data_IF_784524436852
#
_entry.id   IF_784524436852
#
_cell.length_a   1.000
_cell.length_b   1.000
_cell.length_c   1.000
_cell.angle_alpha   90.00
_cell.angle_beta   90.00
_cell.angle_gamma   90.00
#
_symmetry.space_group_name_H-M   'P 1'
#
loop_
_entity.id
_entity.type
_entity.pdbx_description
1 polymer ?
#
# COMPACT_ATOMS: atom_id res chain seq x y z
N UNK A 1 4.63 -16.83 -40.73
CA UNK A 1 5.84 -15.67 -41.13
C UNK A 1 5.93 -15.34 -40.05
N UNK A 2 5.03 -14.53 -38.84
CA UNK A 2 5.31 -13.96 -37.49
C UNK A 2 5.85 -14.64 -36.75
N UNK A 3 5.73 -15.85 -36.14
CA UNK A 3 6.12 -16.94 -35.55
C UNK A 3 7.31 -16.84 -35.60
N UNK A 4 7.67 -17.59 -37.01
CA UNK A 4 8.78 -18.24 -37.35
C UNK A 4 9.98 -16.62 -37.44
N UNK A 5 9.41 -15.83 -37.52
CA UNK A 5 10.77 -14.09 -36.95
C UNK A 5 10.50 -14.00 -35.66
N UNK A 6 9.83 -14.37 -34.73
CA UNK A 6 9.90 -14.16 -33.31
C UNK A 6 10.80 -15.60 -32.79
N UNK A 7 10.69 -16.66 -33.27
CA UNK A 7 11.64 -17.87 -33.30
C UNK A 7 13.11 -17.35 -33.50
N UNK A 8 12.92 -17.21 -34.66
CA UNK A 8 14.82 -16.59 -34.99
C UNK A 8 15.27 -15.51 -34.38
N UNK A 9 14.47 -14.47 -33.91
CA UNK A 9 15.19 -13.43 -33.23
C UNK A 9 15.36 -14.04 -31.85
N UNK A 10 14.77 -14.82 -31.37
CA UNK A 10 14.57 -15.61 -29.95
C UNK A 10 15.77 -16.77 -29.69
N UNK A 11 15.80 -17.05 -30.81
CA UNK A 11 16.90 -18.11 -31.15
C UNK A 11 18.72 -17.49 -31.24
N UNK A 12 18.57 -15.89 -31.65
CA UNK A 12 19.75 -15.04 -31.46
C UNK A 12 20.15 -14.24 -30.38
N UNK A 13 19.06 -14.30 -29.48
CA UNK A 13 18.89 -14.20 -28.10
C UNK A 13 18.88 -12.33 -28.02
N UNK A 14 18.12 -12.04 -29.29
CA UNK A 14 17.52 -10.51 -29.32
C UNK A 14 16.46 -10.35 -28.89
N UNK A 15 16.18 -9.08 -27.87
CA UNK A 15 15.22 -8.72 -27.11
C UNK A 15 14.27 -8.09 -28.60
N UNK A 16 13.05 -7.66 -28.45
CA UNK A 16 12.37 -7.20 -28.99
C UNK A 16 12.46 -5.34 -29.26
N UNK A 17 12.51 -5.37 -28.48
CA UNK A 17 13.12 -3.29 -28.27
C UNK A 17 14.65 -3.25 -28.93
N UNK A 18 15.42 -4.18 -28.84
CA UNK A 18 16.81 -4.22 -29.40
C UNK A 18 16.96 -4.53 -30.59
N UNK A 19 15.85 -5.64 -30.80
CA UNK A 19 15.75 -6.19 -32.39
C UNK A 19 15.26 -5.21 -33.61
N UNK A 20 14.45 -4.48 -33.13
CA UNK A 20 13.29 -3.19 -33.62
C UNK A 20 14.95 -2.42 -34.05
N UNK A 21 15.27 -1.65 -32.96
CA UNK A 21 16.29 -0.63 -33.30
C UNK A 21 17.25 -1.28 -34.13
N UNK A 22 18.14 -2.64 -34.33
CA UNK A 22 19.01 -3.00 -35.19
C UNK A 22 18.87 -3.22 -36.56
N UNK A 23 17.40 -2.87 -36.46
CA UNK A 23 16.44 -3.32 -37.60
C UNK A 23 15.98 -2.37 -38.52
N UNK A 24 15.99 -0.99 -37.57
CA UNK A 24 15.71 0.50 -37.85
C UNK A 24 13.74 0.41 -38.34
N UNK A 25 13.43 -0.17 -37.46
CA UNK A 25 11.65 -0.22 -37.46
C UNK A 25 11.36 0.32 -35.73
N UNK A 26 9.94 0.81 -35.73
CA UNK A 26 9.57 1.37 -34.64
C UNK A 26 8.99 -0.33 -34.12
N UNK A 27 9.59 -0.36 -32.71
CA UNK A 27 8.81 -1.86 -31.87
C UNK A 27 7.98 -1.96 -32.06
N UNK A 28 6.49 -1.00 -32.25
CA UNK A 28 5.55 -1.46 -32.30
C UNK A 28 5.21 -1.98 -34.31
N UNK A 29 5.68 -1.60 -34.73
CA UNK A 29 5.76 -2.42 -36.03
C UNK A 29 6.49 -3.83 -36.09
N UNK A 30 7.74 -4.04 -35.20
CA UNK A 30 8.32 -5.05 -35.06
C UNK A 30 6.67 -6.36 -34.61
N UNK A 31 6.68 -5.75 -33.41
CA UNK A 31 5.48 -6.71 -32.74
C UNK A 31 4.23 -6.98 -33.96
N UNK A 32 3.57 -6.07 -34.72
CA UNK A 32 3.06 -6.27 -35.80
C UNK A 32 3.31 -7.14 -36.70
N UNK A 33 4.53 -7.26 -37.14
CA UNK A 33 5.28 -8.20 -37.95
C UNK A 33 4.87 -8.95 -37.37
N UNK A 34 5.46 -9.65 -36.51
CA UNK A 34 5.30 -10.75 -35.56
C UNK A 34 4.10 -11.25 -35.23
N UNK A 35 3.26 -10.72 -34.76
CA UNK A 35 1.80 -10.87 -34.34
C UNK A 35 0.94 -11.80 -35.86
N UNK A 36 1.93 -11.11 -37.17
CA UNK A 36 1.38 -11.61 -38.63
C UNK A 36 0.19 -10.13 -39.22
N UNK A 37 0.09 -8.92 -38.38
CA UNK A 37 -0.84 -8.33 -38.92
C UNK A 37 -0.44 -6.95 -39.47
N UNK A 38 1.14 -7.25 -39.79
CA UNK A 38 1.65 -6.24 -40.89
C UNK A 38 2.38 -7.07 -41.57
N UNK A 39 3.07 -7.14 -42.90
CA UNK A 39 3.45 -7.36 -44.14
C UNK A 39 5.22 -6.82 -43.62
N UNK A 40 5.67 -7.73 -43.96
CA UNK A 40 7.36 -7.77 -43.79
C UNK A 40 8.28 -7.34 -44.85
N UNK A 41 8.47 -6.32 -44.47
CA UNK A 41 9.23 -5.43 -45.75
C UNK A 41 10.74 -6.18 -46.21
N UNK A 42 11.03 -6.42 -47.53
CA UNK A 42 11.87 -7.05 -47.98
C UNK A 42 13.55 -6.19 -47.53
N UNK A 43 13.44 -5.22 -47.27
CA UNK A 43 14.22 -4.21 -46.04
C UNK A 43 14.73 -4.56 -44.75
N UNK A 44 13.41 -4.62 -44.10
CA UNK A 44 14.01 -5.16 -42.97
C UNK A 44 14.54 -6.82 -42.89
N UNK A 45 13.95 -7.45 -43.81
CA UNK A 45 14.17 -8.58 -44.07
C UNK A 45 15.85 -8.91 -44.16
N UNK A 46 16.33 -8.00 -44.86
CA UNK A 46 17.74 -7.97 -45.44
C UNK A 46 18.78 -7.13 -44.19
N UNK A 47 18.02 -6.61 -43.70
CA UNK A 47 18.55 -5.77 -41.83
C UNK A 47 18.44 -7.15 -40.96
N UNK A 48 17.81 -7.57 -41.40
CA UNK A 48 17.41 -8.90 -39.98
C UNK A 48 18.80 -9.99 -40.40
N UNK A 49 19.30 -10.26 -41.92
CA UNK A 49 19.95 -10.98 -42.28
C UNK A 49 21.09 -11.33 -41.91
N UNK A 50 21.61 -9.60 -41.48
CA UNK A 50 22.68 -9.04 -40.92
C UNK A 50 23.16 -9.21 -40.23
N UNK A 51 22.01 -9.52 -39.05
CA UNK A 51 21.78 -10.26 -37.76
C UNK A 51 22.16 -12.02 -37.60
N UNK A 52 22.13 -12.37 -38.57
CA UNK A 52 22.09 -13.84 -38.26
C UNK A 52 20.91 -14.56 -38.50
N UNK A 53 19.64 -13.56 -38.84
CA UNK A 53 18.63 -14.19 -39.21
C UNK A 53 18.47 -15.24 -40.25
N UNK A 54 17.76 -16.63 -40.10
CA UNK A 54 17.27 -17.40 -41.44
C UNK A 54 16.15 -16.60 -41.99
N UNK A 55 16.23 -15.75 -43.23
CA UNK A 55 15.21 -14.92 -44.00
C UNK A 55 14.71 -16.30 -44.50
N UNK A 56 15.26 -17.14 -44.91
CA UNK A 56 14.73 -18.57 -45.95
C UNK A 56 13.66 -19.45 -45.18
N UNK A 57 13.84 -19.42 -43.21
CA UNK A 57 13.35 -20.05 -42.90
C UNK A 57 11.86 -19.28 -42.38
N UNK A 58 12.38 -18.11 -41.78
CA UNK A 58 11.06 -16.80 -41.52
C UNK A 58 10.13 -16.92 -43.08
N UNK A 59 10.42 -17.07 -44.26
CA UNK A 59 9.78 -16.57 -45.18
C UNK A 59 9.14 -18.28 -45.65
N UNK A 60 9.95 -19.02 -46.02
CA UNK A 60 9.31 -20.44 -46.41
C UNK A 60 9.47 -21.43 -45.29
N UNK A 61 9.41 -21.54 -44.19
CA UNK A 61 9.54 -22.63 -43.06
C UNK A 61 10.31 -23.92 -43.42
N UNK A 62 11.30 -23.59 -43.86
CA UNK A 62 12.43 -24.46 -43.99
C UNK A 62 13.57 -23.41 -43.49
N UNK A 63 14.27 -24.50 -42.30
CA UNK A 63 15.59 -23.73 -42.32
C UNK A 63 16.70 -24.04 -43.52
N UNK A 64 17.74 -23.20 -43.36
CA UNK A 64 18.49 -23.14 -43.98
C UNK A 64 19.76 -23.70 -43.36
N UNK A 65 20.46 -25.19 -44.05
CA UNK A 65 21.35 -26.05 -44.08
C UNK A 65 22.68 -25.12 -43.70
N UNK A 66 22.69 -24.88 -42.97
CA UNK A 66 23.94 -24.00 -42.78
C UNK A 66 25.15 -25.12 -42.03
N UNK A 67 26.38 -24.57 -42.90
CA UNK A 67 27.62 -26.17 -42.66
C UNK A 67 28.19 -26.39 -41.19
N UNK A 68 27.68 -25.44 -40.35
CA UNK A 68 28.18 -26.23 -39.00
C UNK A 68 27.48 -27.23 -38.70
N UNK A 69 26.57 -27.88 -38.57
CA UNK A 69 25.31 -28.76 -37.91
C UNK A 69 25.78 -30.25 -38.69
N UNK A 70 27.06 -30.64 -38.69
CA UNK A 70 27.46 -31.80 -39.44
C UNK A 70 28.24 -32.21 -38.22
N UNK A 71 27.98 -32.18 -37.18
CA UNK A 71 28.64 -32.61 -35.76
C UNK A 71 27.97 -32.68 -34.88
N UNK A 72 27.41 -33.70 -33.85
CA UNK A 72 27.14 -33.95 -33.20
C UNK A 72 25.41 -34.03 -32.46
N UNK A 73 25.06 -35.40 -33.51
CA UNK A 73 23.39 -35.86 -33.37
C UNK A 73 23.86 -36.71 -32.26
N UNK A 74 24.04 -36.69 -31.00
CA UNK A 74 23.87 -38.15 -30.56
C UNK A 74 23.04 -37.81 -28.80
N UNK A 75 22.22 -38.30 -28.17
CA UNK A 75 21.34 -38.36 -27.24
C UNK A 75 20.62 -37.40 -25.97
N UNK A 76 19.73 -37.57 -25.56
CA UNK A 76 18.73 -38.40 -25.11
C UNK A 76 17.35 -38.13 -25.19
N UNK A 77 16.44 -38.64 -25.71
CA UNK A 77 15.08 -38.58 -25.53
C UNK A 77 14.53 -39.17 -23.64
N UNK A 78 13.39 -38.56 -22.65
CA UNK A 78 12.93 -38.28 -21.46
C UNK A 78 12.20 -37.60 -21.16
N UNK A 79 10.24 -38.19 -21.95
CA UNK A 79 9.72 -37.10 -21.27
C UNK A 79 8.50 -37.01 -20.54
N UNK A 80 8.39 -37.04 -19.37
CA UNK A 80 7.48 -37.13 -18.42
C UNK A 80 6.92 -35.33 -18.25
N UNK A 81 5.67 -35.85 -18.76
CA UNK A 81 4.66 -34.50 -18.57
C UNK A 81 3.84 -34.49 -17.69
N UNK A 82 3.83 -34.31 -16.18
CA UNK A 82 3.06 -34.24 -15.55
C UNK A 82 1.97 -32.84 -15.85
N UNK A 83 0.46 -33.15 -15.62
CA UNK A 83 -0.67 -32.24 -16.09
C UNK A 83 -1.08 -31.88 -14.36
N UNK A 84 -1.21 -30.31 -14.41
CA UNK A 84 -1.80 -29.82 -12.80
C UNK A 84 -3.04 -28.67 -13.88
N UNK A 85 -3.74 -28.53 -13.51
CA UNK A 85 -5.10 -27.78 -13.35
C UNK A 85 -5.12 -26.35 -14.39
N UNK A 86 -3.73 -25.98 -14.37
CA UNK A 86 -3.65 -24.84 -14.80
C UNK A 86 -2.27 -25.01 -15.66
N UNK A 87 -2.06 -25.56 -16.95
CA UNK A 87 -1.11 -25.82 -17.97
C UNK A 87 0.53 -26.56 -17.79
N UNK A 88 0.23 -26.72 -19.33
CA UNK A 88 1.61 -27.77 -19.52
C UNK A 88 3.29 -27.24 -19.32
N UNK A 89 3.42 -27.56 -18.38
CA UNK A 89 4.85 -27.81 -18.03
C UNK A 89 6.12 -28.59 -18.99
N UNK A 90 6.60 -27.81 -20.07
CA UNK A 90 7.57 -28.28 -20.75
C UNK A 90 8.75 -28.63 -19.70
N UNK A 91 9.07 -29.54 -19.90
CA UNK A 91 10.50 -30.42 -19.60
C UNK A 91 11.75 -29.48 -20.34
N UNK A 92 11.69 -28.01 -19.58
CA UNK A 92 12.97 -27.52 -19.97
C UNK A 92 13.64 -26.93 -18.27
N UNK A 93 15.14 -27.26 -18.44
CA UNK A 93 15.36 -27.27 -17.27
C UNK A 93 15.19 -25.90 -16.50
N UNK A 94 14.52 -25.51 -15.78
CA UNK A 94 14.33 -24.58 -14.73
C UNK A 94 15.29 -24.00 -13.80
N UNK A 95 16.08 -23.03 -14.66
CA UNK A 95 16.99 -22.16 -13.86
C UNK A 95 16.35 -21.22 -12.41
N UNK A 96 16.17 -21.90 -11.44
CA UNK A 96 15.56 -21.28 -10.49
C UNK A 96 16.40 -20.04 -9.32
N UNK A 97 16.78 -19.19 -10.32
CA UNK A 97 17.62 -18.39 -9.72
C UNK A 97 17.14 -17.43 -8.58
N UNK A 98 17.51 -18.25 -7.60
CA UNK A 98 16.81 -17.76 -6.05
C UNK A 98 18.02 -16.23 -6.11
N UNK A 99 17.67 -15.36 -6.63
CA UNK A 99 18.86 -13.70 -5.93
C UNK A 99 18.16 -13.35 -4.85
N UNK A 100 19.03 -13.53 -3.60
CA UNK A 100 18.81 -12.94 -2.51
C UNK A 100 18.54 -11.91 -2.79
N UNK A 101 17.17 -11.01 -2.64
CA UNK A 101 17.99 -9.27 -2.18
C UNK A 101 18.13 -8.83 -0.98
N UNK A 102 19.68 -8.38 -0.71
CA UNK A 102 19.99 -8.16 0.53
C UNK A 102 20.49 -6.29 0.22
N UNK A 103 19.56 -6.52 1.28
CA UNK A 103 19.06 -4.65 2.03
C UNK A 103 19.80 -4.24 2.98
N UNK A 104 21.02 -3.30 3.31
CA UNK A 104 21.49 -3.25 4.22
C UNK A 104 20.63 -1.95 4.89
N UNK A 105 20.00 -1.85 5.77
CA UNK A 105 19.45 -1.01 6.72
C UNK A 105 20.06 -0.89 7.90
N UNK A 106 20.84 0.20 8.24
CA UNK A 106 21.35 1.68 9.10
C UNK A 106 20.53 1.36 10.16
N UNK A 107 20.46 0.58 11.27
CA UNK A 107 19.60 1.07 12.00
C UNK A 107 20.32 1.99 13.08
N UNK A 108 19.39 3.49 13.15
CA UNK A 108 19.81 4.42 14.07
C UNK A 108 19.52 3.96 15.41
N UNK A 109 20.38 3.98 16.35
CA UNK A 109 20.87 3.86 17.71
C UNK A 109 19.98 4.27 18.37
N UNK A 110 18.88 4.09 19.02
CA UNK A 110 18.04 4.66 20.01
C UNK A 110 18.50 4.81 21.25
N UNK A 111 18.58 6.04 21.59
CA UNK A 111 19.08 6.77 23.11
C UNK A 111 17.79 6.96 24.12
N UNK A 112 17.18 5.76 24.55
CA UNK A 112 15.51 6.58 25.28
C UNK A 112 16.12 7.34 26.75
N UNK A 113 15.18 8.21 26.78
CA UNK A 113 15.07 9.06 28.27
C UNK A 113 16.43 10.13 27.76
N UNK A 114 17.14 10.44 27.45
CA UNK A 114 18.02 11.79 27.56
C UNK A 114 17.70 12.42 25.90
N UNK A 115 17.47 11.82 24.71
CA UNK A 115 17.59 12.31 23.64
C UNK A 115 15.91 12.08 22.84
N UNK A 116 15.46 11.06 23.23
CA UNK A 116 14.49 10.88 22.56
C UNK A 116 13.56 10.33 23.59
N UNK A 117 12.09 9.65 22.96
CA UNK A 117 10.73 9.56 23.68
C UNK A 117 10.89 8.40 25.08
N UNK A 118 10.93 8.24 26.09
CA UNK A 118 10.65 7.37 27.46
C UNK A 118 9.75 5.77 26.34
N UNK A 119 10.35 4.82 26.62
CA UNK A 119 9.35 3.48 26.25
C UNK A 119 7.58 3.40 26.46
N UNK A 120 7.58 3.87 27.70
CA UNK A 120 6.30 4.36 28.57
C UNK A 120 5.71 5.26 27.81
N UNK A 121 6.21 6.35 26.66
CA UNK A 121 5.54 7.57 26.11
C UNK A 121 5.33 6.52 24.85
N UNK A 122 5.98 5.70 24.36
CA UNK A 122 6.43 4.92 22.65
C UNK A 122 5.48 4.11 22.82
N UNK A 123 5.01 3.55 23.97
CA UNK A 123 3.80 2.60 24.57
C UNK A 123 2.31 3.39 24.22
N UNK A 124 2.46 4.69 24.56
CA UNK A 124 1.27 5.44 24.64
C UNK A 124 1.15 6.07 23.40
N UNK A 125 1.84 6.30 22.79
CA UNK A 125 1.88 6.45 20.73
C UNK A 125 1.30 5.33 20.18
N UNK A 126 1.57 4.40 20.39
CA UNK A 126 1.19 2.88 19.80
C UNK A 126 -0.06 2.55 19.68
N UNK A 127 -0.54 2.71 21.36
CA UNK A 127 -2.03 2.45 21.33
C UNK A 127 -2.66 3.42 20.96
N UNK A 128 -2.72 5.11 21.49
CA UNK A 128 -3.03 6.20 20.25
C UNK A 128 -3.25 6.00 18.76
N UNK A 129 -2.17 5.19 18.11
CA UNK A 129 -2.44 4.67 16.38
C UNK A 129 -3.34 3.97 16.74
N UNK A 130 -3.54 2.39 17.34
CA UNK A 130 -3.81 1.42 17.32
C UNK A 130 -5.44 2.42 17.29
N UNK A 131 -6.08 2.71 18.34
CA UNK A 131 -7.67 3.51 18.77
C UNK A 131 -7.45 3.89 17.18
N UNK A 132 -6.76 4.54 16.25
CA UNK A 132 -7.01 5.36 14.56
C UNK A 132 -7.57 4.76 13.99
N UNK A 133 -6.61 3.60 14.07
CA UNK A 133 -6.88 2.85 13.31
C UNK A 133 -8.19 1.93 12.81
N UNK A 134 -8.27 1.30 14.12
CA UNK A 134 -9.82 0.98 14.51
C UNK A 134 -10.42 1.72 14.39
N UNK A 135 -10.86 2.65 14.53
CA UNK A 135 -12.17 3.85 14.12
C UNK A 135 -11.89 4.55 12.31
N UNK A 136 -10.45 4.50 12.09
CA UNK A 136 -10.49 4.36 10.67
C UNK A 136 -11.06 3.49 9.80
N UNK A 137 -11.59 2.29 9.95
CA UNK A 137 -11.75 0.82 9.94
C UNK A 137 -12.92 0.52 10.05
N UNK A 138 -13.77 0.60 11.17
CA UNK A 138 -15.11 1.76 11.55
C UNK A 138 -15.84 2.18 10.71
N UNK A 139 -15.21 3.52 10.07
CA UNK A 139 -15.91 4.56 9.81
C UNK A 139 -15.16 4.92 8.48
N UNK A 140 -14.66 4.56 7.62
CA UNK A 140 -13.87 4.96 6.30
C UNK A 140 -13.90 3.84 5.66
N UNK A 141 -14.55 3.87 4.35
CA UNK A 141 -14.19 3.52 3.19
C UNK A 141 -13.05 2.74 2.65
N UNK A 142 -12.00 4.08 2.95
CA UNK A 142 -10.89 3.22 2.56
C UNK A 142 -10.25 3.87 4.28
N UNK A 143 -9.76 3.44 4.54
CA UNK A 143 -9.28 2.96 5.93
C UNK A 143 -7.69 3.22 6.22
N UNK A 144 -6.99 4.22 6.94
CA UNK A 144 -5.53 4.23 7.39
C UNK A 144 -4.79 2.96 7.71
N UNK A 145 -4.18 2.46 7.17
CA UNK A 145 -2.75 1.41 7.82
C UNK A 145 -2.52 1.65 9.24
N UNK A 146 -1.63 1.13 9.84
CA UNK A 146 -1.27 1.55 10.57
C UNK A 146 0.70 2.02 9.87
N UNK A 147 1.24 1.90 9.01
CA UNK A 147 1.87 2.66 8.66
C UNK A 147 1.65 3.70 7.97
N UNK A 148 0.33 4.04 7.49
CA UNK A 148 0.10 5.70 6.76
C UNK A 148 -0.21 6.59 8.06
N UNK A 149 -0.43 5.93 9.51
CA UNK A 149 -0.36 6.65 10.22
C UNK A 149 0.34 7.15 10.84
N UNK A 150 1.36 6.39 11.24
CA UNK A 150 3.12 6.50 11.52
C UNK A 150 3.65 7.46 10.77
N UNK A 151 3.55 7.18 9.61
CA UNK A 151 3.98 8.31 8.32
C UNK A 151 3.62 9.48 8.28
N UNK A 152 2.28 9.92 8.82
CA UNK A 152 1.69 11.30 9.20
C UNK A 152 1.98 11.58 10.20
N UNK A 153 2.84 10.92 11.33
CA UNK A 153 2.97 11.51 12.81
C UNK A 153 4.23 11.65 12.52
N UNK A 154 5.14 11.13 12.16
CA UNK A 154 6.88 10.77 11.89
C UNK A 154 7.23 12.08 10.70
N UNK A 155 5.96 12.56 10.25
CA UNK A 155 6.19 13.72 9.17
C UNK A 155 6.05 14.65 10.36
N UNK A 156 4.43 14.95 11.02
CA UNK A 156 4.19 16.32 11.62
C UNK A 156 5.55 15.99 12.70
N UNK A 157 5.90 15.21 13.19
CA UNK A 157 7.29 15.68 14.12
C UNK A 157 8.64 15.67 13.45
N UNK A 158 8.40 15.98 12.39
CA UNK A 158 9.63 16.22 11.46
C UNK A 158 10.64 14.79 11.89
N UNK A 159 10.51 13.88 11.84
CA UNK A 159 11.40 12.71 12.40
C UNK A 159 11.68 11.61 11.32
N UNK A 160 12.32 10.58 11.27
CA UNK A 160 12.28 9.44 10.25
C UNK A 160 11.78 7.94 11.02
N UNK A 161 11.29 7.94 12.63
CA UNK A 161 10.92 6.97 12.97
C UNK A 161 10.03 7.83 14.44
N UNK A 162 9.20 7.19 14.57
CA UNK A 162 8.36 8.03 16.37
C UNK A 162 9.44 7.22 17.27
N UNK A 163 10.29 6.34 16.99
CA UNK A 163 10.97 6.50 18.20
C UNK A 163 12.05 7.46 19.03
N UNK A 164 12.53 8.44 17.33
CA UNK A 164 13.11 9.31 17.24
C UNK A 164 13.10 10.45 17.49
N UNK A 165 10.85 10.42 18.00
CA UNK A 165 10.68 11.78 18.60
C UNK A 165 11.69 12.33 19.81
N UNK A 166 11.78 13.57 19.66
CA UNK A 166 12.92 14.39 21.01
C UNK A 166 11.80 14.53 22.28
N UNK A 167 12.43 14.11 23.32
CA UNK A 167 11.50 14.19 24.87
C UNK A 167 10.19 15.37 24.61
N UNK A 168 10.98 16.51 24.15
CA UNK A 168 10.37 17.60 24.01
C UNK A 168 9.03 18.14 23.59
N UNK A 169 8.97 17.08 22.19
CA UNK A 169 8.06 16.98 21.13
C UNK A 169 7.06 16.01 21.10
N UNK A 170 6.99 15.20 22.64
CA UNK A 170 5.76 14.51 23.35
C UNK A 170 4.69 14.87 23.02
N UNK A 171 4.59 15.88 24.03
CA UNK A 171 3.03 16.52 23.80
C UNK A 171 2.52 16.94 22.77
N UNK A 172 3.39 17.02 21.85
CA UNK A 172 3.05 17.70 20.43
C UNK A 172 2.57 16.57 19.69
N UNK A 173 3.24 15.36 19.70
CA UNK A 173 3.14 14.06 19.21
C UNK A 173 1.74 13.44 19.88
N UNK A 174 1.73 13.28 21.32
CA UNK A 174 0.32 12.82 21.45
C UNK A 174 -1.11 13.53 21.42
N UNK A 175 -0.57 14.99 21.43
CA UNK A 175 -1.97 15.97 20.78
C UNK A 175 -2.33 15.79 19.71
N UNK A 176 -1.70 15.48 18.84
CA UNK A 176 -1.63 15.43 17.34
C UNK A 176 -2.35 14.17 16.99
N UNK A 177 -2.38 13.03 17.85
CA UNK A 177 -2.99 11.33 18.04
C UNK A 177 -4.30 12.02 18.17
N UNK A 178 -4.38 12.49 19.74
CA UNK A 178 -5.97 12.89 20.20
C UNK A 178 -6.63 13.27 19.96
N UNK A 179 -6.29 14.76 18.69
CA UNK A 179 -6.72 15.37 17.99
C UNK A 179 -7.35 14.69 16.47
N UNK A 180 -6.76 13.43 16.02
CA UNK A 180 -7.17 12.66 15.28
C UNK A 180 -8.61 11.65 15.75
N UNK A 181 -8.25 11.15 16.48
CA UNK A 181 -9.35 10.59 17.55
C UNK A 181 -10.57 11.39 17.44
N UNK A 182 -10.40 12.56 17.67
CA UNK A 182 -11.67 13.79 18.34
C UNK A 182 -12.85 13.66 16.88
N UNK A 183 -11.45 13.97 15.74
CA UNK A 183 -12.10 13.91 14.32
C UNK A 183 -12.72 13.05 14.13
N UNK A 184 -12.71 12.07 14.19
CA UNK A 184 -12.78 10.62 13.66
C UNK A 184 -14.14 10.70 14.65
N UNK A 185 -13.86 10.72 16.03
CA UNK A 185 -15.31 9.71 17.02
C UNK A 185 -15.84 11.24 16.87
N UNK A 186 -16.05 12.28 16.17
CA UNK A 186 -17.06 13.28 15.92
C UNK A 186 -17.35 13.66 14.38
N UNK A 187 -17.03 12.65 13.89
CA UNK A 187 -17.88 12.47 12.50
C UNK A 187 -19.54 12.57 12.54
N UNK A 188 -19.84 12.83 11.38
CA UNK A 188 -21.52 12.43 11.70
C UNK A 188 -22.17 11.09 11.28
N UNK A 189 -21.09 10.21 11.03
CA UNK A 189 -21.32 8.55 10.94
C UNK A 189 -20.73 7.95 11.94
N UNK A 190 -20.13 8.46 12.72
CA UNK A 190 -19.66 8.05 14.27
C UNK A 190 -20.45 7.23 15.04
N UNK A 191 -21.62 7.44 15.50
CA UNK A 191 -23.16 7.14 16.36
C UNK A 191 -23.44 6.11 15.64
N UNK A 192 -23.40 5.90 14.94
CA UNK A 192 -24.35 4.94 13.72
C UNK A 192 -23.51 3.66 13.16
N UNK A 193 -22.15 3.85 13.07
CA UNK A 193 -21.33 2.82 12.33
C UNK A 193 -20.44 2.47 13.86
N UNK A 194 -20.16 3.39 14.93
CA UNK A 194 -19.68 2.80 15.91
C UNK A 194 -20.65 2.50 17.07
N UNK A 195 -21.69 2.37 17.14
CA UNK A 195 -22.90 2.24 18.09
C UNK A 195 -21.99 2.87 19.41
N UNK A 196 -22.74 1.68 20.21
CA UNK A 196 -23.09 1.79 21.99
C UNK A 196 -21.45 2.52 22.44
N UNK A 197 -20.27 1.87 21.88
CA UNK A 197 -18.86 2.10 22.17
C UNK A 197 -19.16 3.71 22.30
N UNK A 198 -19.43 4.31 21.10
CA UNK A 198 -19.90 6.05 21.24
C UNK A 198 -20.14 6.54 21.90
N UNK A 199 -21.31 6.26 22.28
CA UNK A 199 -22.00 6.54 23.81
C UNK A 199 -21.14 6.33 24.67
N UNK A 200 -20.98 5.39 25.31
CA UNK A 200 -20.39 4.88 26.30
C UNK A 200 -18.80 5.91 26.68
N UNK A 201 -18.23 5.87 25.67
CA UNK A 201 -16.85 7.22 25.66
C UNK A 201 -17.81 8.77 25.84
N UNK A 202 -18.65 9.12 25.38
CA UNK A 202 -19.29 10.48 25.55
C UNK A 202 -19.38 10.65 26.79
N UNK A 203 -20.53 9.54 27.88
CA UNK A 203 -21.32 9.55 28.90
C UNK A 203 -19.62 9.68 29.43
N UNK A 204 -18.69 8.61 29.67
CA UNK A 204 -17.78 8.33 30.53
C UNK A 204 -16.66 10.28 30.25
N UNK A 205 -17.21 10.99 29.39
CA UNK A 205 -16.35 11.76 29.18
C UNK A 205 -17.32 13.27 29.86
N UNK A 206 -18.30 13.11 29.84
CA UNK A 206 -19.54 14.10 30.08
C UNK A 206 -19.11 13.89 31.95
N UNK A 207 -19.57 12.76 32.47
CA UNK A 207 -19.47 12.22 33.69
C UNK A 207 -18.12 12.51 34.66
N UNK A 208 -17.19 12.36 33.63
CA UNK A 208 -15.52 12.43 34.62
C UNK A 208 -15.43 14.01 34.62
N UNK A 209 -15.76 14.65 33.56
CA UNK A 209 -15.42 16.33 33.50
C UNK A 209 -16.29 16.91 34.58
N UNK A 210 -17.48 16.32 34.27
CA UNK A 210 -18.15 17.33 35.07
C UNK A 210 -18.72 17.47 36.29
N UNK A 211 -17.83 16.38 37.25
CA UNK A 211 -18.10 15.71 38.70
C UNK A 211 -17.79 16.92 40.00
N UNK A 212 -18.35 17.31 40.62
CA UNK A 212 -18.64 18.26 41.59
C UNK A 212 -18.81 19.65 40.69
N UNK A 213 -18.06 20.33 39.75
CA UNK A 213 -17.94 21.73 40.38
C UNK A 213 -19.41 21.96 38.69
N UNK A 214 -19.35 21.12 37.91
CA UNK A 214 -19.88 21.92 36.64
C UNK A 214 -21.22 20.62 36.95
N UNK A 215 -21.95 19.95 37.98
CA UNK A 215 -23.16 18.97 37.72
C UNK A 215 -23.92 19.54 38.04
N UNK A 216 -24.41 20.65 38.65
CA UNK A 216 -25.41 21.54 38.56
C UNK A 216 -25.82 22.24 37.35
N UNK A 217 -24.92 22.86 36.59
CA UNK A 217 -24.61 23.66 35.54
C UNK A 217 -24.91 22.68 34.39
N UNK A 218 -24.50 21.16 34.55
CA UNK A 218 -24.97 20.10 33.67
C UNK A 218 -26.54 20.00 33.82
N UNK A 219 -27.47 19.76 34.68
CA UNK A 219 -28.52 19.13 34.84
C UNK A 219 -29.01 20.56 34.56
N UNK A 220 -28.98 21.81 35.07
CA UNK A 220 -29.61 22.89 34.26
C UNK A 220 -29.58 23.18 33.07
N UNK A 221 -28.77 23.26 32.40
CA UNK A 221 -28.49 23.27 30.88
C UNK A 221 -29.23 22.09 29.87
N UNK A 222 -29.45 20.83 30.92
CA UNK A 222 -30.22 19.36 30.38
C UNK A 222 -31.84 19.53 29.98
N UNK A 223 -31.91 20.33 31.51
CA UNK A 223 -33.55 20.96 31.45
C UNK A 223 -34.11 21.94 30.72
N UNK A 224 -32.88 22.84 30.92
CA UNK A 224 -33.71 24.34 30.18
C UNK A 224 -33.87 24.21 28.52
N UNK A 225 -32.35 23.42 27.77
CA UNK A 225 -32.30 23.04 26.54
C UNK A 225 -33.30 22.09 25.80
N UNK A 226 -32.95 20.94 26.45
CA UNK A 226 -33.74 19.44 26.18
C UNK A 226 -35.00 19.15 26.93
N UNK A 227 -35.28 19.49 28.40
CA UNK A 227 -36.29 19.59 28.66
C UNK A 227 -35.95 17.46 29.42
N UNK A 228 -35.01 17.74 29.66
CA UNK A 228 -34.47 16.07 30.11
C UNK A 228 -33.99 16.10 31.47
N UNK A 229 -33.81 14.81 32.53
CA UNK A 229 -33.22 14.80 33.88
C UNK A 229 -31.81 14.50 33.68
N UNK A 230 -31.62 13.61 32.38
CA UNK A 230 -30.19 12.52 32.50
C UNK A 230 -29.67 12.51 31.02
N UNK A 231 -28.44 12.26 31.33
CA UNK A 231 -27.75 12.37 29.72
C UNK A 231 -28.21 11.12 29.03
N UNK A 232 -28.74 9.57 29.56
CA UNK A 232 -29.09 8.90 28.75
C UNK A 232 -31.05 8.99 27.97
N UNK A 233 -31.58 9.95 28.21
CA UNK A 233 -32.88 10.25 27.56
C UNK A 233 -32.10 11.02 26.41
N UNK A 234 -30.59 11.32 25.96
CA UNK A 234 -30.37 12.05 24.98
C UNK A 234 -30.19 11.56 23.65
N UNK A 235 -30.99 12.05 22.55
CA UNK A 235 -30.47 11.54 21.08
C UNK A 235 -28.65 11.77 20.89
N UNK A 236 -28.81 10.80 20.07
CA UNK A 236 -26.99 10.99 19.22
C UNK A 236 -26.18 11.91 19.18
N UNK A 237 -27.55 12.79 17.94
CA UNK A 237 -27.12 14.38 17.53
C UNK A 237 -27.03 15.27 19.11
N UNK A 238 -28.02 15.29 19.86
CA UNK A 238 -27.93 15.97 21.24
C UNK A 238 -27.11 15.93 22.28
N UNK A 239 -26.65 14.13 22.03
CA UNK A 239 -25.40 13.95 23.43
C UNK A 239 -24.16 14.56 22.94
N UNK A 240 -23.86 14.66 20.95
CA UNK A 240 -22.77 15.25 20.96
C UNK A 240 -22.42 16.67 21.02
N UNK A 241 -23.59 17.14 20.89
CA UNK A 241 -23.97 18.57 21.55
C UNK A 241 -23.52 18.76 23.16
N UNK A 242 -24.30 17.98 23.64
CA UNK A 242 -24.19 18.29 25.13
C UNK A 242 -22.65 18.27 25.11
N UNK A 243 -21.79 17.06 24.57
CA UNK A 243 -20.48 16.98 24.84
C UNK A 243 -19.80 17.90 24.69
N UNK A 244 -20.00 18.71 23.36
CA UNK A 244 -19.11 19.91 23.11
C UNK A 244 -19.27 21.07 24.17
N UNK A 245 -20.30 21.37 24.84
CA UNK A 245 -20.97 22.17 25.35
C UNK A 245 -20.29 22.28 26.93
N UNK A 246 -19.63 20.78 27.35
CA UNK A 246 -19.27 20.34 28.37
C UNK A 246 -17.87 20.53 28.39
N UNK A 247 -17.38 20.34 26.96
CA UNK A 247 -16.13 20.56 26.78
C UNK A 247 -15.26 22.01 26.62
N UNK A 248 -16.47 22.96 25.80
CA UNK A 248 -16.17 24.53 25.92
C UNK A 248 -16.12 25.00 27.66
N UNK A 249 -17.42 24.38 28.07
CA UNK A 249 -17.11 25.01 29.85
C UNK A 249 -15.86 24.07 30.01
N UNK A 250 -15.34 23.31 30.65
CA UNK A 250 -14.43 23.02 30.94
C UNK A 250 -13.09 23.69 30.32
N UNK A 251 -13.13 24.30 28.87
CA UNK A 251 -11.95 24.98 28.88
C UNK A 251 -12.32 26.33 29.82
N UNK A 252 -13.45 26.90 29.30
CA UNK A 252 -13.21 28.26 30.36
C UNK A 252 -13.00 28.05 31.49
N UNK A 253 -13.24 27.03 32.15
CA UNK A 253 -13.20 26.69 33.71
C UNK A 253 -11.78 26.88 34.26
N UNK A 254 -10.56 25.98 33.42
CA UNK A 254 -9.68 25.78 33.33
C UNK A 254 -8.47 26.93 33.00
N UNK A 255 -9.04 28.25 32.44
CA UNK A 255 -8.40 29.33 32.51
C UNK A 255 -8.75 30.02 33.60
#
# INVERSE_FOLDING_TARGET
MGIRLVEERSRLGYSQANFAHQTEVSRETLRLNELGKSGISAEFLGRAAQLGVDVQYVVTGIRSETEENKSEKTSIQNSNVIYGDKGIINSGTINNIKTEKYTTKTKAVVQPTEIHISEHTARTLQDLVKEIVELEQKLKNNPKSFQAVWASLNKYCQVATYRLIPVEKTDKAITYLRKWIGRLSSSKSAPKKVGNEWRTKKYSYIKINTRGMLENWLTEHLLQKYGVQSITQLNDLELQKVYQSVASKKRKTSK
#
